data_IF_459038915339
#
_entry.id   IF_459038915339
#
_cell.length_a   1.000
_cell.length_b   1.000
_cell.length_c   1.000
_cell.angle_alpha   90.00
_cell.angle_beta   90.00
_cell.angle_gamma   90.00
#
_symmetry.space_group_name_H-M   'P 1'
#
loop_
_entity.id
_entity.type
_entity.pdbx_description
1 polymer ?
#
# COMPACT_ATOMS: atom_id res chain seq x y z
N UNK A 1 9.63 29.08 3.85
CA UNK A 1 10.54 28.31 3.06
C UNK A 1 10.19 27.00 2.69
N UNK A 2 10.10 26.57 1.47
CA UNK A 2 9.01 24.83 1.50
C UNK A 2 10.45 23.82 1.58
N UNK A 3 10.55 23.64 2.17
CA UNK A 3 11.70 22.49 3.17
C UNK A 3 11.83 21.66 2.08
N UNK A 4 13.25 21.17 1.20
CA UNK A 4 13.68 20.67 0.40
C UNK A 4 13.25 19.19 0.94
N UNK A 5 11.97 18.32 0.95
CA UNK A 5 11.61 16.99 1.31
C UNK A 5 12.76 16.08 0.81
N UNK A 6 13.92 15.55 2.19
CA UNK A 6 14.74 14.08 1.66
C UNK A 6 13.89 13.35 2.08
N UNK A 7 14.15 12.05 1.34
CA UNK A 7 13.27 10.82 1.96
C UNK A 7 13.75 10.70 3.18
N UNK A 8 14.75 10.89 3.44
CA UNK A 8 15.62 11.06 5.01
C UNK A 8 14.39 11.45 6.03
N UNK A 9 13.95 12.57 5.66
CA UNK A 9 12.54 12.91 6.63
C UNK A 9 11.39 12.16 7.01
N UNK A 10 11.28 11.35 6.25
CA UNK A 10 10.15 9.84 6.42
C UNK A 10 10.35 9.01 6.96
N UNK A 11 11.80 9.00 7.41
CA UNK A 11 12.82 8.07 8.31
C UNK A 11 11.60 7.63 9.31
N UNK A 12 11.41 8.51 10.41
CA UNK A 12 10.68 8.05 11.42
C UNK A 12 9.39 7.49 11.57
N UNK A 13 8.46 7.48 10.11
CA UNK A 13 7.80 7.26 9.56
C UNK A 13 7.52 5.72 9.13
N UNK A 14 8.08 5.32 8.12
CA UNK A 14 8.82 4.03 7.49
C UNK A 14 9.11 3.71 8.49
N UNK A 15 10.04 3.52 9.35
CA UNK A 15 10.02 2.91 10.77
C UNK A 15 8.80 2.72 11.66
N UNK A 16 8.02 3.59 11.75
CA UNK A 16 6.74 3.12 12.48
C UNK A 16 5.65 2.42 11.78
N UNK A 17 5.75 2.48 10.57
CA UNK A 17 5.18 1.95 9.81
C UNK A 17 5.34 0.05 9.90
N UNK A 18 6.78 0.35 9.27
CA UNK A 18 7.90 -1.07 9.38
C UNK A 18 7.74 -2.28 10.68
N UNK A 19 8.19 -1.28 11.94
CA UNK A 19 8.13 -1.57 12.99
C UNK A 19 7.18 -1.81 14.11
N UNK A 20 5.70 -0.96 13.94
CA UNK A 20 5.11 -1.05 14.94
C UNK A 20 3.16 -1.54 14.16
N UNK A 21 3.22 -0.72 12.99
CA UNK A 21 1.61 -0.53 11.75
C UNK A 21 1.66 -2.52 11.71
N UNK A 22 2.51 -2.48 10.49
CA UNK A 22 2.46 -4.20 9.73
C UNK A 22 2.13 -4.66 11.29
N UNK A 23 3.69 -5.31 11.81
CA UNK A 23 3.46 -5.96 12.90
C UNK A 23 2.27 -6.46 13.87
N UNK A 24 1.51 -5.22 14.52
CA UNK A 24 0.40 -4.87 15.06
C UNK A 24 -0.62 -5.51 14.11
N UNK A 25 -0.81 -5.37 12.89
CA UNK A 25 -1.95 -5.25 12.05
C UNK A 25 -1.99 -6.92 11.31
N UNK A 26 -0.44 -7.54 11.09
CA UNK A 26 -0.40 -9.02 10.64
C UNK A 26 0.14 -9.62 11.23
N UNK A 27 0.41 -9.77 12.34
CA UNK A 27 1.36 -10.72 13.66
C UNK A 27 0.71 -10.63 15.01
N UNK A 28 -0.07 -9.58 15.34
CA UNK A 28 -0.56 -9.36 17.10
C UNK A 28 0.74 -9.06 17.86
N UNK A 29 1.90 -9.02 17.45
CA UNK A 29 2.68 -8.91 18.23
C UNK A 29 3.64 -7.30 17.84
N UNK A 30 4.28 -6.25 19.03
CA UNK A 30 5.29 -5.78 19.33
C UNK A 30 6.43 -6.13 18.56
N UNK A 31 7.24 -5.54 17.66
CA UNK A 31 8.14 -6.02 17.02
C UNK A 31 9.34 -5.25 17.91
N UNK A 32 10.63 -6.37 18.89
CA UNK A 32 11.51 -5.60 19.79
C UNK A 32 12.83 -5.68 18.84
N UNK A 33 12.56 -6.98 17.66
CA UNK A 33 13.91 -7.08 16.94
C UNK A 33 14.13 -6.80 15.75
N UNK A 34 15.56 -7.03 14.89
CA UNK A 34 15.63 -6.66 13.61
C UNK A 34 14.73 -7.31 12.54
N UNK A 35 14.08 -6.98 11.77
CA UNK A 35 13.07 -7.27 10.59
C UNK A 35 13.51 -8.68 9.84
N UNK A 36 13.27 -9.55 10.10
CA UNK A 36 13.57 -11.17 8.94
C UNK A 36 13.16 -10.82 8.02
N UNK A 37 14.00 -11.29 6.84
CA UNK A 37 13.74 -11.31 5.68
C UNK A 37 12.16 -11.43 5.10
N UNK A 38 11.51 -12.48 5.85
CA UNK A 38 9.87 -12.62 5.63
C UNK A 38 9.37 -10.97 5.80
N UNK A 39 9.65 -10.47 7.05
CA UNK A 39 8.80 -9.35 7.15
C UNK A 39 8.92 -8.45 6.28
N UNK A 40 9.92 -7.99 6.06
CA UNK A 40 10.62 -7.40 4.98
C UNK A 40 10.00 -7.72 2.95
N UNK A 41 9.96 -8.91 2.89
CA UNK A 41 9.34 -9.17 1.78
C UNK A 41 7.73 -8.90 1.88
N UNK A 42 7.41 -8.87 3.50
CA UNK A 42 5.93 -8.50 3.57
C UNK A 42 6.17 -7.20 3.40
N UNK A 43 6.74 -6.15 4.06
CA UNK A 43 6.99 -4.84 4.02
C UNK A 43 6.46 -4.16 2.10
N UNK A 44 7.18 -4.82 1.05
CA UNK A 44 7.22 -4.98 0.01
C UNK A 44 5.91 -5.23 -0.83
N UNK A 45 5.30 -6.17 -0.36
CA UNK A 45 4.24 -6.75 -0.54
C UNK A 45 2.84 -5.77 -0.47
N UNK A 46 3.25 -5.21 0.80
CA UNK A 46 1.98 -4.18 1.39
C UNK A 46 1.88 -3.21 0.54
N UNK A 47 3.25 -2.74 0.29
CA UNK A 47 3.21 -1.16 -0.47
C UNK A 47 2.70 -1.59 -1.87
N UNK A 48 2.74 -2.78 -2.65
CA UNK A 48 1.65 -2.26 -3.73
C UNK A 48 0.33 -2.18 -3.91
N UNK A 49 0.16 -1.81 -4.44
CA UNK A 49 -1.69 -1.25 -4.51
C UNK A 49 -2.69 -2.13 -4.31
N UNK A 50 -3.80 -2.37 -3.89
CA UNK A 50 -4.71 -3.46 -3.84
C UNK A 50 -5.04 -4.11 -5.09
N UNK A 51 -5.46 -3.51 -6.24
CA UNK A 51 -5.66 -4.12 -7.04
C UNK A 51 -3.95 -5.02 -7.57
N UNK A 52 -2.65 -4.90 -7.13
CA UNK A 52 -1.94 -5.93 -7.37
C UNK A 52 -1.83 -7.10 -6.49
N UNK A 53 -2.79 -6.83 -5.38
CA UNK A 53 -2.63 -7.50 -4.58
C UNK A 53 -1.93 -7.37 -3.15
N UNK A 54 -1.71 -6.35 -3.02
CA UNK A 54 -1.07 -5.45 -1.87
C UNK A 54 -2.41 -4.80 -0.68
N UNK A 55 -1.77 -3.95 -0.21
CA UNK A 55 -2.28 -3.39 0.92
C UNK A 55 -2.45 -1.47 0.54
N UNK A 56 -1.93 -1.32 -0.85
CA UNK A 56 -1.80 0.18 -0.73
C UNK A 56 -1.06 1.22 0.21
N UNK A 57 -0.26 0.39 1.56
CA UNK A 57 0.71 1.33 2.13
C UNK A 57 1.90 1.28 1.59
N UNK A 58 2.00 2.37 0.71
CA UNK A 58 3.35 2.88 0.31
C UNK A 58 4.57 3.38 0.96
N UNK A 59 5.40 3.20 0.25
CA UNK A 59 6.91 3.81 1.09
C UNK A 59 7.45 5.29 0.74
N UNK A 60 7.11 5.83 2.36
CA UNK A 60 6.87 7.14 2.23
C UNK A 60 8.14 7.80 1.57
N UNK A 61 9.36 7.04 1.75
CA UNK A 61 10.69 7.78 1.61
C UNK A 61 11.43 7.44 -0.09
N UNK A 62 10.52 6.12 -0.60
CA UNK A 62 10.68 6.01 -2.26
C UNK A 62 9.70 6.84 -2.84
N UNK A 63 8.69 7.14 -2.70
CA UNK A 63 7.25 7.97 -3.10
C UNK A 63 7.16 8.96 -2.93
N UNK A 64 7.57 9.80 -1.46
CA UNK A 64 7.30 10.96 -1.12
C UNK A 64 8.44 12.01 -2.27
N UNK A 65 8.88 12.02 -2.83
CA UNK A 65 9.74 12.50 -3.61
C UNK A 65 8.95 13.27 -5.16
N UNK A 66 7.99 11.85 -5.69
CA UNK A 66 7.73 11.67 -6.87
C UNK A 66 6.10 12.69 -6.77
N UNK A 67 5.51 12.15 -5.91
CA UNK A 67 4.34 12.80 -5.16
C UNK A 67 4.53 14.26 -5.16
N UNK A 68 5.41 14.51 -4.57
CA UNK A 68 5.69 16.13 -4.55
C UNK A 68 5.74 16.76 -5.96
N UNK A 69 6.72 16.40 -6.67
CA UNK A 69 7.04 16.68 -8.19
C UNK A 69 5.98 16.60 -9.05
N UNK A 70 5.22 15.46 -8.94
CA UNK A 70 3.93 15.91 -9.23
C UNK A 70 2.59 16.72 -8.85
N UNK A 71 2.93 16.66 -7.64
CA UNK A 71 2.36 18.20 -7.29
C UNK A 71 2.49 19.59 -7.54
N UNK A 72 3.97 19.85 -7.60
CA UNK A 72 4.43 21.15 -7.99
C UNK A 72 4.19 21.20 -9.29
N UNK A 73 4.24 19.92 -10.54
CA UNK A 73 3.95 20.15 -11.62
C UNK A 73 2.46 20.71 -11.98
N UNK A 74 1.39 20.13 -11.38
CA UNK A 74 0.33 20.14 -11.46
C UNK A 74 -0.38 21.60 -10.69
N UNK A 75 0.20 22.40 -10.26
CA UNK A 75 0.07 23.65 -9.43
C UNK A 75 1.32 24.29 -9.68
N UNK A 76 1.96 24.36 -11.02
CA UNK A 76 2.68 25.26 -11.37
C UNK A 76 2.37 26.79 -11.96
N UNK A 77 0.96 26.15 -12.76
CA UNK A 77 0.48 27.54 -14.09
C UNK A 77 -0.52 28.45 -12.45
N UNK A 78 -1.08 27.59 -11.54
CA UNK A 78 -1.74 28.56 -10.52
C UNK A 78 -0.38 29.25 -9.68
N UNK A 79 0.39 28.68 -9.24
CA UNK A 79 1.52 29.05 -8.78
C UNK A 79 2.18 30.24 -9.23
N UNK A 80 2.61 30.40 -10.17
CA UNK A 80 2.67 31.90 -11.57
C UNK A 80 2.13 32.99 -11.24
N UNK A 81 0.27 32.57 -11.38
CA UNK A 81 -0.42 33.57 -12.05
C UNK A 81 -0.78 34.30 -10.59
N UNK A 82 -0.38 33.54 -8.95
CA UNK A 82 -1.22 33.51 -7.99
C UNK A 82 0.18 35.21 -7.70
N UNK A 83 1.46 34.65 -8.05
CA UNK A 83 2.58 35.34 -7.96
C UNK A 83 2.89 36.63 -8.52
N UNK A 84 2.48 36.55 -10.33
CA UNK A 84 2.46 37.95 -11.03
C UNK A 84 0.78 38.43 -10.98
N UNK A 85 -0.07 37.93 -9.84
CA UNK A 85 -1.75 38.80 -9.74
C UNK A 85 -2.12 38.73 -11.11
N UNK A 86 -2.19 38.02 -11.92
CA UNK A 86 -3.22 37.70 -13.33
C UNK A 86 -3.69 36.35 -13.00
N UNK A 87 -4.85 36.53 -13.66
CA UNK A 87 -5.79 35.47 -14.00
C UNK A 87 -5.52 34.53 -14.34
N UNK A 88 -5.86 33.25 -13.91
CA UNK A 88 -5.90 31.89 -14.82
C UNK A 88 -6.85 31.24 -15.73
N UNK A 89 -6.70 30.87 -16.74
CA UNK A 89 -7.45 30.00 -17.77
C UNK A 89 -8.09 29.14 -16.91
N UNK A 90 -9.03 28.76 -16.58
CA UNK A 90 -9.54 27.82 -15.46
C UNK A 90 -9.94 26.39 -16.56
N UNK A 91 -9.75 26.99 -17.11
CA UNK A 91 -10.01 25.05 -18.68
C UNK A 91 -8.76 25.09 -18.64
N UNK A 92 -8.23 25.56 -18.75
CA UNK A 92 -7.00 25.67 -19.57
C UNK A 92 -5.64 24.97 -18.83
N UNK A 93 -5.52 25.39 -17.61
CA UNK A 93 -5.39 25.00 -16.40
C UNK A 93 -6.07 23.37 -15.47
N UNK A 94 -7.01 23.32 -16.42
CA UNK A 94 -7.55 22.08 -16.10
C UNK A 94 -7.64 20.86 -16.64
N UNK A 95 -7.15 21.23 -17.65
CA UNK A 95 -6.44 20.46 -18.79
C UNK A 95 -5.37 20.22 -18.66
N UNK A 96 -4.23 20.58 -17.79
CA UNK A 96 -2.92 20.81 -17.72
C UNK A 96 -2.99 20.23 -16.75
N UNK A 97 -3.43 20.01 -15.60
CA UNK A 97 -3.29 19.61 -14.77
C UNK A 97 -4.00 18.14 -14.88
N UNK A 98 -5.05 17.71 -15.29
CA UNK A 98 -5.56 16.46 -16.04
C UNK A 98 -4.21 15.64 -16.97
N UNK A 99 -3.50 16.16 -17.80
CA UNK A 99 -2.56 15.61 -18.19
C UNK A 99 -1.65 15.11 -17.48
N UNK A 100 -0.91 16.22 -16.88
CA UNK A 100 0.01 15.85 -15.62
C UNK A 100 -0.24 15.04 -14.89
N UNK A 101 -1.57 14.55 -14.52
CA UNK A 101 -2.26 13.29 -13.78
C UNK A 101 -2.20 12.26 -14.30
N UNK A 102 -2.48 12.30 -15.59
CA UNK A 102 -2.72 11.10 -16.33
C UNK A 102 -1.45 10.86 -16.61
N UNK A 103 -0.19 11.29 -17.09
CA UNK A 103 1.42 11.05 -17.16
C UNK A 103 1.32 10.43 -16.28
N UNK A 104 1.13 10.74 -14.60
CA UNK A 104 1.80 10.59 -13.69
C UNK A 104 0.95 9.12 -13.33
N UNK A 105 0.07 9.00 -13.58
CA UNK A 105 -0.76 7.91 -13.42
C UNK A 105 -0.27 6.31 -14.60
N UNK A 106 -0.11 6.96 -15.28
CA UNK A 106 0.65 5.91 -16.33
C UNK A 106 1.82 5.61 -15.62
N UNK A 107 2.81 6.35 -15.31
CA UNK A 107 4.12 5.81 -14.98
C UNK A 107 4.09 5.39 -13.45
N UNK A 108 3.19 6.14 -12.59
CA UNK A 108 3.37 4.65 -11.15
C UNK A 108 2.88 3.56 -11.83
N UNK A 109 1.36 3.13 -12.69
CA UNK A 109 0.74 1.77 -12.59
C UNK A 109 2.01 0.82 -13.39
N UNK A 110 3.07 1.57 -14.50
CA UNK A 110 4.05 0.95 -14.69
C UNK A 110 5.29 0.60 -13.81
N UNK A 111 5.69 1.46 -12.98
CA UNK A 111 6.53 1.21 -11.86
C UNK A 111 6.45 0.16 -11.07
N UNK A 112 4.71 0.09 -10.46
CA UNK A 112 3.65 -1.00 -9.71
C UNK A 112 3.62 -2.35 -10.23
N UNK A 113 3.58 -2.30 -11.63
CA UNK A 113 3.84 -3.35 -12.04
C UNK A 113 4.87 -4.20 -12.23
N UNK A 114 6.07 -3.12 -12.47
CA UNK A 114 7.31 -3.76 -11.96
C UNK A 114 7.95 -4.66 -11.12
N UNK A 115 7.19 -3.52 -10.07
CA UNK A 115 7.54 -3.82 -8.56
C UNK A 115 6.44 -5.35 -8.27
N UNK A 116 5.48 -5.20 -8.92
CA UNK A 116 5.03 -6.68 -8.36
C UNK A 116 5.84 -7.91 -8.98
N UNK A 117 6.30 -7.91 -10.50
CA UNK A 117 6.96 -8.97 -11.13
C UNK A 117 8.08 -9.61 -10.36
N UNK A 118 8.88 -8.50 -9.86
CA UNK A 118 9.80 -8.56 -8.67
C UNK A 118 9.94 -9.32 -7.52
N UNK A 119 8.78 -8.92 -6.60
CA UNK A 119 7.64 -9.27 -5.06
C UNK A 119 7.56 -10.98 -5.55
N UNK A 120 6.69 -10.98 -6.88
CA UNK A 120 5.92 -12.99 -6.46
C UNK A 120 6.73 -13.48 -7.12
N UNK A 121 7.77 -13.37 -7.67
CA UNK A 121 8.90 -14.47 -7.67
C UNK A 121 10.35 -14.58 -6.86
N UNK A 122 10.72 -13.62 -5.96
CA UNK A 122 11.41 -13.11 -4.78
C UNK A 122 11.26 -14.55 -4.45
N UNK A 123 12.57 -15.04 -4.31
CA UNK A 123 13.07 -16.26 -3.03
C UNK A 123 13.76 -16.21 -1.61
N UNK A 124 12.80 -15.68 -1.07
CA UNK A 124 13.29 -15.01 0.84
C UNK A 124 13.29 -15.93 1.72
N UNK A 125 14.00 -16.01 2.15
CA UNK A 125 14.60 -17.06 3.54
C UNK A 125 13.16 -16.90 4.31
N UNK A 126 12.69 -17.60 4.67
CA UNK A 126 11.10 -17.67 5.66
C UNK A 126 9.93 -17.24 4.90
N UNK A 127 10.13 -17.25 3.61
CA UNK A 127 8.70 -17.00 2.73
C UNK A 127 8.35 -17.92 2.31
N UNK A 128 7.34 -19.14 2.16
CA UNK A 128 7.32 -20.36 1.86
C UNK A 128 6.70 -20.36 0.66
N UNK A 129 6.44 -21.08 -0.05
CA UNK A 129 5.48 -20.89 -1.91
C UNK A 129 4.32 -21.02 -1.49
N UNK A 130 3.85 -21.37 -0.17
CA UNK A 130 2.34 -21.12 0.18
C UNK A 130 1.84 -19.55 0.07
N UNK A 131 2.44 -18.86 0.95
CA UNK A 131 2.73 -17.67 1.09
C UNK A 131 2.90 -16.94 -0.27
N UNK A 132 3.87 -17.07 -1.52
CA UNK A 132 4.14 -16.55 -2.73
C UNK A 132 2.44 -16.73 -3.52
N UNK A 133 1.96 -17.93 -3.53
CA UNK A 133 0.62 -18.28 -4.05
C UNK A 133 -0.27 -17.50 -3.89
N UNK A 134 -0.76 -17.35 -2.39
CA UNK A 134 -1.05 -16.82 -1.84
C UNK A 134 -1.53 -15.28 -2.45
N UNK A 135 -0.08 -14.73 -2.30
CA UNK A 135 -0.62 -12.96 -2.67
C UNK A 135 -0.83 -12.80 -4.06
N UNK A 136 -0.50 -13.84 -5.33
CA UNK A 136 -0.84 -14.12 -6.59
C UNK A 136 -2.13 -14.23 -6.87
N UNK A 137 -3.08 -15.43 -5.47
CA UNK A 137 -4.13 -15.66 -5.39
C UNK A 137 -4.91 -14.23 -5.78
N UNK A 138 -4.52 -13.40 -4.70
CA UNK A 138 -5.83 -11.93 -4.37
C UNK A 138 -4.98 -11.49 -5.45
N UNK A 139 -4.49 -11.27 -5.77
CA UNK A 139 -4.37 -10.41 -6.89
C UNK A 139 -5.38 -11.11 -8.08
N UNK A 140 -4.57 -12.51 -8.39
CA UNK A 140 -5.39 -12.94 -9.62
C UNK A 140 -7.68 -12.85 -9.28
N UNK A 141 -7.69 -12.98 -8.37
CA UNK A 141 -9.01 -13.11 -7.96
C UNK A 141 -9.77 -11.90 -7.49
N UNK A 142 -8.88 -10.69 -7.02
CA UNK A 142 -9.22 -9.52 -6.75
C UNK A 142 -9.73 -9.30 -5.09
N UNK A 143 -9.32 -10.62 -4.43
CA UNK A 143 -9.39 -10.49 -3.05
C UNK A 143 -9.05 -9.51 -1.91
N UNK A 144 -8.35 -8.31 -2.24
CA UNK A 144 -7.64 -7.04 -1.84
C UNK A 144 -9.07 -5.95 -1.84
N UNK A 145 -9.54 -6.11 -3.30
CA UNK A 145 -10.62 -4.61 -3.47
C UNK A 145 -11.11 -4.09 -2.08
N UNK A 146 -11.50 -5.20 -1.36
CA UNK A 146 -12.98 -4.51 -0.09
C UNK A 146 -11.61 -3.32 0.69
N UNK A 147 -10.17 -3.30 0.98
CA UNK A 147 -9.32 -2.69 1.00
C UNK A 147 -9.28 -1.16 0.35
N UNK A 148 -9.86 -0.95 -0.76
CA UNK A 148 -10.19 -0.09 -1.38
C UNK A 148 -11.44 0.60 -1.34
N UNK A 149 -12.20 0.28 -0.99
CA UNK A 149 -14.08 1.00 -0.62
C UNK A 149 -13.81 1.20 0.91
N UNK A 150 -14.90 2.69 0.51
CA UNK A 150 -14.84 3.11 2.07
C UNK A 150 -16.23 2.44 2.78
N UNK A 151 -15.56 2.38 4.02
CA UNK A 151 -16.64 1.42 4.48
C UNK A 151 -17.58 2.32 4.73
N UNK A 152 -19.03 2.35 4.36
CA UNK A 152 -20.30 2.48 4.92
C UNK A 152 -21.22 1.83 5.65
N UNK A 153 -22.30 1.83 6.51
CA UNK A 153 -23.08 1.11 7.26
C UNK A 153 -24.04 0.40 6.68
N UNK A 154 -24.50 0.90 5.72
CA UNK A 154 -25.60 0.57 5.04
C UNK A 154 -25.05 -1.08 3.85
N UNK A 155 -23.93 -0.53 3.39
CA UNK A 155 -23.48 -1.83 2.83
C UNK A 155 -22.86 -3.09 3.79
N UNK A 156 -22.98 -3.15 5.29
CA UNK A 156 -22.67 -4.27 5.97
C UNK A 156 -21.09 -4.38 5.71
N UNK A 157 -20.13 -3.28 5.05
CA UNK A 157 -18.77 -3.51 5.13
C UNK A 157 -18.20 -3.27 6.24
N UNK A 158 -18.92 -2.87 7.55
CA UNK A 158 -18.52 -2.66 9.12
C UNK A 158 -17.91 -3.83 9.40
N UNK A 159 -16.30 -4.61 9.09
CA UNK A 159 -15.66 -5.19 9.46
C UNK A 159 -15.44 -5.15 11.45
N UNK A 160 -15.68 -5.95 12.02
CA UNK A 160 -15.17 -5.85 13.45
C UNK A 160 -13.56 -5.85 13.02
N UNK A 161 -12.88 -5.74 14.23
CA UNK A 161 -11.29 -5.84 14.50
C UNK A 161 -10.67 -7.10 14.45
N UNK A 162 -10.97 -8.15 14.67
CA UNK A 162 -11.09 -9.32 14.40
C UNK A 162 -11.19 -10.18 13.20
N UNK A 163 -12.23 -9.54 12.67
CA UNK A 163 -12.79 -9.84 10.97
C UNK A 163 -12.20 -9.52 10.57
N UNK A 164 -11.64 -7.45 10.89
CA UNK A 164 -10.86 -6.88 9.63
C UNK A 164 -9.28 -7.94 9.21
N UNK A 165 -8.62 -8.26 10.85
CA UNK A 165 -7.26 -8.85 10.90
C UNK A 165 -7.28 -10.37 10.14
N UNK A 166 -8.17 -11.84 10.48
CA UNK A 166 -8.68 -12.62 9.72
C UNK A 166 -8.73 -12.81 8.40
N UNK A 167 -9.50 -11.74 8.17
CA UNK A 167 -9.50 -11.35 6.16
C UNK A 167 -7.93 -11.14 5.76
N UNK A 168 -7.35 -10.73 6.39
CA UNK A 168 -5.67 -9.98 5.71
C UNK A 168 -4.87 -11.33 6.14
N UNK A 169 -5.25 -12.05 7.66
CA UNK A 169 -4.39 -13.30 7.49
C UNK A 169 -4.68 -14.25 6.30
N UNK A 170 -6.14 -14.36 6.19
CA UNK A 170 -6.73 -15.70 5.23
C UNK A 170 -5.73 -14.72 3.48
N UNK A 171 -5.69 -13.44 3.00
CA UNK A 171 -5.45 -13.05 1.78
C UNK A 171 -3.77 -13.82 1.90
N UNK A 172 -3.35 -13.27 2.82
CA UNK A 172 -1.87 -13.19 2.93
C UNK A 172 -0.96 -14.49 3.11
N UNK A 173 -1.76 -15.40 4.18
CA UNK A 173 -1.36 -16.85 4.45
C UNK A 173 -0.33 -16.44 5.80
N UNK A 174 -0.58 -14.68 6.07
CA UNK A 174 0.37 -14.87 7.30
C UNK A 174 -0.01 -16.17 8.32
N UNK A 175 0.61 -16.57 9.00
CA UNK A 175 0.66 -17.08 9.82
C UNK A 175 0.57 -16.54 10.94
N UNK A 176 0.39 -16.48 12.01
CA UNK A 176 0.72 -16.22 13.33
C UNK A 176 1.27 -17.02 14.00
N UNK A 177 2.35 -16.84 13.86
CA UNK A 177 3.55 -17.88 14.88
C UNK A 177 2.37 -18.14 16.44
N UNK A 178 1.59 -18.55 16.45
CA UNK A 178 1.05 -18.99 17.44
C UNK A 178 -0.49 -20.02 17.09
N UNK A 179 -1.24 -19.67 16.64
CA UNK A 179 -2.34 -20.53 16.31
C UNK A 179 -2.63 -21.97 15.92
N UNK A 180 -2.22 -22.91 16.52
CA UNK A 180 -3.09 -23.97 16.91
C UNK A 180 -4.56 -23.92 17.07
N UNK A 181 -5.01 -22.78 16.42
CA UNK A 181 -6.61 -23.36 16.48
C UNK A 181 -6.91 -24.41 14.94
N UNK A 182 -6.82 -25.61 15.68
CA UNK A 182 -7.53 -26.85 14.78
C UNK A 182 -8.95 -26.90 14.35
N UNK A 183 -9.13 -26.23 13.21
CA UNK A 183 -10.78 -26.41 12.85
C UNK A 183 -11.10 -27.80 12.50
N UNK A 184 -11.82 -27.66 13.66
CA UNK A 184 -12.73 -29.24 14.31
C UNK A 184 -13.77 -28.54 12.93
N UNK A 185 -13.64 -29.43 11.69
CA UNK A 185 -14.37 -29.74 10.57
C UNK A 185 -15.99 -29.44 11.34
N UNK A 186 -16.73 -28.38 10.44
CA UNK A 186 -18.08 -28.92 10.99
C UNK A 186 -18.50 -29.94 10.50
N UNK A 187 -19.09 -30.75 11.72
CA UNK A 187 -19.56 -32.17 11.89
C UNK A 187 -21.47 -31.48 11.77
N UNK A 188 -22.12 -32.02 11.07
CA UNK A 188 -23.38 -32.03 10.82
C UNK A 188 -24.06 -31.61 9.46
N UNK A 189 -24.70 -32.39 9.01
CA UNK A 189 -25.60 -33.79 9.18
C UNK A 189 -25.56 -34.80 7.73
#
# INVERSE_FOLDING_TARGET
RVTQARGEQFDPFETAIRDRLLPALLFERPHDSLLTAAEQWIREVSALPVRLGGMGIDNPKTEGGEARATSQAATRELTQAIQEGREVEEEKEREDRKKAHKEHSHRKRAEEKERWEKVKEMEVPGVTGEQRRAVRDVKAKRHSGWLSVVPQEADDMLLSLEEFRDTLSLCYQFKAQGDKRNYEGCGGS
#
